data_IF_849769973651
#
_entry.id   IF_849769973651
#
_cell.length_a   1.000
_cell.length_b   1.000
_cell.length_c   1.000
_cell.angle_alpha   90.00
_cell.angle_beta   90.00
_cell.angle_gamma   90.00
#
_symmetry.space_group_name_H-M   'P 1'
#
loop_
_entity.id
_entity.type
_entity.pdbx_description
1 polymer ?
#
# COMPACT_ATOMS: atom_id res chain seq x y z
N UNK A 1 5.85 7.22 52.73
CA UNK A 1 5.18 7.39 51.26
C UNK A 1 6.06 8.08 50.05
N UNK A 2 6.94 7.31 49.70
CA UNK A 2 7.66 8.20 49.20
C UNK A 2 7.34 7.76 47.18
N UNK A 3 7.24 8.74 46.41
CA UNK A 3 6.99 8.15 45.10
C UNK A 3 8.37 8.24 44.04
N UNK A 4 8.48 7.05 43.57
CA UNK A 4 10.28 7.14 42.62
C UNK A 4 10.13 8.13 41.56
N UNK A 5 10.97 8.46 41.44
CA UNK A 5 11.07 9.95 40.24
C UNK A 5 11.11 9.09 39.35
N UNK A 6 10.33 9.22 38.29
CA UNK A 6 10.16 8.99 36.28
C UNK A 6 11.34 9.58 36.22
N UNK A 7 12.28 8.76 35.74
CA UNK A 7 13.44 9.72 34.79
C UNK A 7 12.15 9.75 33.93
N UNK A 8 13.06 11.00 32.58
CA UNK A 8 12.65 10.93 31.52
C UNK A 8 13.43 10.28 30.61
N UNK A 9 12.72 8.82 29.88
CA UNK A 9 13.52 7.87 28.88
C UNK A 9 14.09 9.04 27.98
N UNK A 10 15.26 9.22 27.80
CA UNK A 10 16.06 10.04 27.05
C UNK A 10 15.66 8.93 25.72
N UNK A 11 14.75 9.03 24.31
CA UNK A 11 14.53 8.43 23.04
C UNK A 11 14.61 9.28 22.09
N UNK A 12 16.36 9.32 21.89
CA UNK A 12 15.97 10.45 20.45
C UNK A 12 16.96 9.30 20.35
N UNK A 13 16.33 8.98 19.31
CA UNK A 13 16.83 8.10 18.18
C UNK A 13 15.77 8.22 16.81
N UNK A 14 16.52 9.32 15.99
CA UNK A 14 15.86 9.67 15.23
C UNK A 14 16.67 9.08 14.09
N UNK A 15 16.46 7.31 13.60
CA UNK A 15 16.84 6.91 12.49
C UNK A 15 16.58 7.10 11.25
N UNK A 16 16.99 7.85 10.29
CA UNK A 16 16.71 8.19 9.46
C UNK A 16 16.59 6.84 7.96
N UNK A 17 15.63 5.50 8.53
CA UNK A 17 15.71 4.76 7.53
C UNK A 17 14.32 5.05 7.14
N UNK A 18 14.56 5.05 5.64
CA UNK A 18 13.08 4.99 5.16
C UNK A 18 12.11 3.65 5.24
N UNK A 19 11.10 3.99 5.33
CA UNK A 19 9.84 2.98 5.27
C UNK A 19 10.26 1.53 5.35
N UNK A 20 10.53 1.09 6.74
CA UNK A 20 10.92 -0.48 6.67
C UNK A 20 9.75 -1.45 5.82
N UNK A 21 10.51 -1.98 4.92
CA UNK A 21 9.41 -2.81 4.03
C UNK A 21 9.30 -4.00 4.48
N UNK A 22 7.90 -3.83 4.78
CA UNK A 22 7.14 -5.32 5.09
C UNK A 22 7.60 -6.55 4.26
N UNK A 23 7.91 -6.98 4.54
CA UNK A 23 8.11 -7.91 3.63
C UNK A 23 7.16 -8.70 2.54
N UNK A 24 6.10 -8.88 3.59
CA UNK A 24 4.22 -9.35 3.29
C UNK A 24 3.59 -8.37 2.31
N UNK A 25 3.57 -7.28 2.82
CA UNK A 25 2.89 -6.00 2.49
C UNK A 25 3.52 -4.72 1.66
N UNK A 26 4.91 -4.92 1.35
CA UNK A 26 5.93 -3.92 0.66
C UNK A 26 5.68 -2.49 1.75
N UNK A 27 5.86 -1.16 1.04
CA UNK A 27 5.23 0.01 0.94
C UNK A 27 4.01 0.20 2.06
N UNK A 28 3.06 -0.52 1.36
CA UNK A 28 1.77 -0.19 1.69
C UNK A 28 1.23 0.43 3.02
N UNK A 29 2.07 -0.19 4.23
CA UNK A 29 2.23 0.14 5.58
C UNK A 29 2.30 1.52 5.46
N UNK A 30 3.02 2.23 4.69
CA UNK A 30 3.41 3.60 4.87
C UNK A 30 2.61 4.60 3.91
N UNK A 31 1.80 4.43 2.78
CA UNK A 31 0.98 4.86 2.44
C UNK A 31 0.30 5.44 2.90
N UNK A 32 -0.47 6.48 2.85
CA UNK A 32 -1.83 7.58 3.19
C UNK A 32 -2.84 6.43 2.61
N UNK A 33 -4.07 5.87 3.66
CA UNK A 33 -5.16 5.79 3.04
C UNK A 33 -5.53 6.41 1.50
N UNK A 34 -5.39 7.53 1.44
CA UNK A 34 -6.42 8.22 0.79
C UNK A 34 -5.64 8.11 -0.63
N UNK A 35 -4.21 7.86 -0.73
CA UNK A 35 -3.52 7.52 -1.75
C UNK A 35 -4.20 6.29 -2.51
N UNK A 36 -4.47 5.12 -0.97
CA UNK A 36 -5.00 3.74 -1.77
C UNK A 36 -6.69 4.08 -1.84
N UNK A 37 -6.98 4.83 -1.76
CA UNK A 37 -8.35 5.06 -1.97
C UNK A 37 -8.63 5.60 -3.45
N UNK A 38 -7.87 6.36 -4.04
CA UNK A 38 -7.56 6.99 -5.37
C UNK A 38 -7.32 6.39 -6.31
N UNK A 39 -6.39 5.12 -6.04
CA UNK A 39 -5.91 3.82 -6.31
C UNK A 39 -6.83 3.07 -6.94
N UNK A 40 -7.56 2.87 -6.11
CA UNK A 40 -8.67 1.64 -5.74
C UNK A 40 -10.31 2.43 -6.59
N UNK A 41 -10.25 3.48 -7.03
CA UNK A 41 -11.30 4.36 -7.60
C UNK A 41 -11.41 4.26 -9.18
N UNK A 42 -9.52 3.88 -9.83
CA UNK A 42 -9.45 3.71 -10.83
C UNK A 42 -9.67 2.58 -11.85
N UNK A 43 -9.41 1.73 -10.46
CA UNK A 43 -10.13 0.14 -10.91
C UNK A 43 -11.55 -0.32 -11.32
N UNK A 44 -12.64 0.83 -11.12
CA UNK A 44 -13.90 1.12 -11.31
C UNK A 44 -14.42 -0.31 -10.40
N UNK A 45 -15.79 -0.71 -10.76
CA UNK A 45 -16.26 -1.81 -9.88
C UNK A 45 -15.65 -3.39 -9.96
N UNK A 46 -15.61 -4.06 -8.57
CA UNK A 46 -14.77 -5.18 -8.66
C UNK A 46 -15.48 -6.54 -9.04
N UNK A 47 -16.69 -6.30 -9.61
CA UNK A 47 -17.74 -7.25 -10.31
C UNK A 47 -17.32 -6.99 -12.12
N UNK A 48 -16.42 -5.97 -12.52
CA UNK A 48 -16.79 -6.36 -13.53
C UNK A 48 -16.52 -6.53 -14.78
N UNK A 49 -14.98 -7.15 -14.33
CA UNK A 49 -14.35 -8.04 -15.65
C UNK A 49 -13.69 -9.02 -15.12
N UNK A 50 -14.92 -9.50 -14.05
CA UNK A 50 -14.04 -11.37 -13.42
C UNK A 50 -12.81 -11.19 -12.87
N UNK A 51 -12.17 -10.33 -13.38
CA UNK A 51 -10.34 -10.12 -12.49
C UNK A 51 -10.50 -10.15 -11.01
N UNK A 52 -9.68 -11.58 -11.30
CA UNK A 52 -9.25 -11.36 -9.38
C UNK A 52 -8.61 -10.42 -9.10
N UNK A 53 -7.34 -9.98 -9.78
CA UNK A 53 -5.78 -9.41 -9.24
C UNK A 53 -6.14 -8.05 -10.28
N UNK A 54 -5.90 -7.04 -9.34
CA UNK A 54 -5.37 -5.75 -10.16
C UNK A 54 -4.45 -5.21 -9.77
N UNK A 55 -3.49 -4.14 -10.91
CA UNK A 55 -2.43 -3.48 -9.88
C UNK A 55 -2.54 -2.06 -10.71
N UNK A 56 -2.25 -0.96 -9.89
CA UNK A 56 -2.58 0.44 -10.29
C UNK A 56 -1.18 0.83 -9.62
N UNK A 57 -0.52 1.76 -10.61
CA UNK A 57 0.33 2.74 -10.39
C UNK A 57 0.09 4.23 -10.38
N UNK A 58 0.30 5.17 -9.24
CA UNK A 58 0.06 5.92 -9.13
C UNK A 58 1.28 7.20 -7.94
N UNK A 59 0.94 8.17 -7.90
CA UNK A 59 2.58 9.28 -7.70
C UNK A 59 1.78 9.13 -6.10
N UNK A 60 2.61 8.54 -5.26
CA UNK A 60 2.12 8.89 -3.83
C UNK A 60 3.16 10.01 -2.80
N UNK A 61 3.14 11.11 -3.54
CA UNK A 61 4.18 12.74 -2.72
C UNK A 61 4.87 12.03 -2.60
N UNK A 62 5.44 12.27 -1.38
CA UNK A 62 7.08 11.87 -0.68
C UNK A 62 7.27 10.11 -1.25
N UNK A 63 6.70 9.57 -0.89
CA UNK A 63 7.00 8.15 -1.22
C UNK A 63 7.37 7.80 -3.01
N UNK A 64 7.09 8.77 -3.86
CA UNK A 64 7.30 8.83 -5.09
C UNK A 64 6.32 7.43 -6.12
N UNK A 65 6.40 7.13 -7.28
CA UNK A 65 5.57 6.75 -7.57
C UNK A 65 5.95 5.22 -7.48
N UNK A 66 4.39 4.76 -7.13
CA UNK A 66 4.25 2.86 -6.36
C UNK A 66 3.52 2.36 -7.19
N UNK A 67 3.39 1.05 -7.37
CA UNK A 67 2.42 0.11 -7.73
C UNK A 67 1.62 -0.66 -6.49
N UNK A 68 0.23 -0.45 -6.88
CA UNK A 68 -0.28 -1.11 -5.17
C UNK A 68 -1.18 -2.22 -6.10
N UNK A 69 -0.90 -3.56 -5.19
CA UNK A 69 -1.84 -4.63 -5.63
C UNK A 69 -3.24 -4.72 -5.10
N UNK A 70 -4.30 -4.72 -5.93
CA UNK A 70 -5.55 -5.30 -5.50
C UNK A 70 -5.91 -6.40 -5.37
N UNK A 71 -6.58 -7.19 -4.44
CA UNK A 71 -7.26 -8.55 -4.67
C UNK A 71 -8.93 -8.36 -4.78
N UNK A 72 -9.58 -9.00 -5.61
CA UNK A 72 -10.96 -9.01 -5.53
C UNK A 72 -11.61 -9.51 -4.13
N UNK A 73 -12.17 -9.27 -3.28
CA UNK A 73 -12.85 -9.82 -2.44
C UNK A 73 -13.96 -10.20 -2.56
N UNK A 74 -14.63 -11.11 -1.63
CA UNK A 74 -16.49 -11.26 -1.78
C UNK A 74 -16.66 -10.76 -0.49
N UNK A 75 -17.49 -9.95 -0.05
CA UNK A 75 -18.10 -9.78 1.20
C UNK A 75 -19.32 -10.07 0.82
N UNK A 76 -19.70 -11.18 2.65
CA UNK A 76 -21.46 -11.85 2.17
C UNK A 76 -21.93 -11.01 3.56
N UNK A 77 -23.05 -10.93 3.18
CA UNK A 77 -23.65 -10.51 4.79
C UNK A 77 -24.96 -10.56 4.70
N UNK A 78 -25.65 -12.01 5.61
CA UNK A 78 -27.10 -12.51 5.00
C UNK A 78 -27.18 -12.80 4.08
N UNK A 79 -28.14 -12.09 3.00
CA UNK A 79 -28.52 -12.25 1.55
C UNK A 79 -27.84 -11.47 0.43
N UNK A 80 -27.01 -10.48 0.83
CA UNK A 80 -26.50 -9.90 0.06
C UNK A 80 -24.54 -10.45 0.06
N UNK A 81 -24.73 -10.33 -1.34
CA UNK A 81 -22.94 -10.49 -1.51
C UNK A 81 -22.31 -9.40 -2.45
N UNK A 82 -21.00 -8.93 -2.08
CA UNK A 82 -20.68 -7.87 -2.87
C UNK A 82 -19.11 -7.82 -3.16
N UNK A 83 -18.80 -7.95 -4.50
CA UNK A 83 -17.00 -7.58 -4.40
C UNK A 83 -16.90 -6.42 -4.09
N UNK A 84 -15.36 -6.39 -3.96
CA UNK A 84 -14.45 -5.38 -3.76
C UNK A 84 -13.10 -5.64 -3.94
N UNK A 85 -12.24 -4.76 -4.24
CA UNK A 85 -10.61 -4.24 -3.93
C UNK A 85 -10.44 -3.88 -2.65
N UNK A 86 -9.37 -5.03 -2.52
CA UNK A 86 -8.66 -5.25 -1.44
C UNK A 86 -7.05 -4.29 -1.54
N UNK A 87 -6.28 -4.01 -1.31
CA UNK A 87 -4.99 -3.52 -1.44
C UNK A 87 -4.31 -4.62 -0.22
N UNK A 88 -3.67 -5.26 -1.08
CA UNK A 88 -2.61 -6.51 0.01
C UNK A 88 -1.22 -6.37 -0.23
N UNK A 89 -0.54 -4.93 -1.23
CA UNK A 89 1.01 -4.86 -1.34
C UNK A 89 1.25 -3.98 -2.05
N UNK A 90 2.57 -3.21 -2.05
CA UNK A 90 2.30 -1.91 -2.55
C UNK A 90 4.20 -1.91 -2.64
N UNK A 91 4.37 -1.69 -3.93
CA UNK A 91 5.85 -1.52 -4.33
C UNK A 91 6.34 -0.07 -4.84
N UNK A 92 7.32 0.23 -4.34
CA UNK A 92 8.03 1.49 -5.24
C UNK A 92 8.24 1.58 -6.66
N UNK A 93 7.85 2.00 -7.15
CA UNK A 93 8.01 2.14 -9.02
C UNK A 93 9.72 2.52 -9.11
N UNK A 94 10.68 2.18 -9.37
CA UNK A 94 11.93 3.05 -9.90
C UNK A 94 11.85 2.75 -11.29
N UNK A 95 12.26 4.15 -11.66
CA UNK A 95 12.22 4.74 -13.04
C UNK A 95 13.44 3.48 -14.08
N UNK A 96 13.89 3.06 -13.51
CA UNK A 96 15.09 1.50 -13.85
C UNK A 96 14.66 0.44 -14.28
N UNK A 97 13.14 0.35 -13.74
CA UNK A 97 12.39 -0.95 -14.10
C UNK A 97 11.71 -0.76 -15.27
N UNK A 98 11.30 0.55 -15.53
CA UNK A 98 10.41 1.37 -16.63
C UNK A 98 11.12 1.63 -17.67
N UNK A 99 12.53 1.03 -18.17
CA UNK A 99 13.08 1.43 -19.08
C UNK A 99 13.62 0.09 -19.32
N UNK A 100 13.65 -1.08 -18.55
CA UNK A 100 14.22 -2.77 -19.09
C UNK A 100 13.60 -3.29 -20.11
N UNK A 101 11.77 -2.47 -20.56
CA UNK A 101 11.34 -3.56 -21.05
C UNK A 101 11.21 -2.91 -22.05
N UNK A 102 12.11 -2.05 -22.38
CA UNK A 102 12.51 -1.06 -23.96
C UNK A 102 13.59 -1.61 -24.66
N UNK A 103 14.20 -2.32 -24.31
CA UNK A 103 15.30 -3.00 -25.03
C UNK A 103 15.25 -4.51 -25.35
N UNK A 104 14.35 -4.82 -25.68
CA UNK A 104 14.17 -5.97 -26.31
C UNK A 104 13.17 -6.05 -27.54
N UNK A 105 14.23 -5.71 -28.44
CA UNK A 105 13.41 -5.34 -29.95
C UNK A 105 14.54 -6.48 -31.28
#
# INVERSE_FOLDING_TARGET
>A
MGNPKLRPVDKSDSDSRGPSINPANGVLAYIPGDYVHVARQTLGPADSDNRTHAEVVIEAGNFGTVRIFFERKLSRHHKSYYHYWMAYRAEPVTPDTAHADADHA
#
